data_IF_562673091427
#
_entry.id   IF_562673091427
#
_cell.length_a   1.000
_cell.length_b   1.000
_cell.length_c   1.000
_cell.angle_alpha   90.00
_cell.angle_beta   90.00
_cell.angle_gamma   90.00
#
_symmetry.space_group_name_H-M   'P 1'
#
loop_
_entity.id
_entity.type
_entity.pdbx_description
1 polymer ?
#
# COMPACT_ATOMS: atom_id res chain seq x y z
N UNK A 1 -4.30 -6.09 -7.28
CA UNK A 1 -3.95 -5.42 -5.72
C UNK A 1 -2.91 -5.85 -5.28
N UNK A 2 -2.30 -4.62 -4.11
CA UNK A 2 -0.82 -4.39 -3.51
C UNK A 2 -0.46 -6.18 -2.49
N UNK A 3 -2.06 -6.05 -1.92
CA UNK A 3 -2.48 -7.39 -0.83
C UNK A 3 -2.26 -8.40 -0.77
N UNK A 4 -1.72 -9.22 -2.37
CA UNK A 4 -1.77 -10.55 -2.69
C UNK A 4 -0.48 -11.41 -2.00
N UNK A 5 0.42 -10.27 -1.21
CA UNK A 5 1.92 -11.19 -1.04
C UNK A 5 1.87 -11.03 0.67
N UNK A 6 0.72 -10.46 1.33
CA UNK A 6 0.95 -10.48 2.53
C UNK A 6 1.35 -11.86 3.33
N UNK A 7 2.56 -11.76 4.32
CA UNK A 7 2.27 -13.41 4.90
C UNK A 7 2.07 -12.81 6.95
N UNK A 8 1.64 -13.98 7.00
CA UNK A 8 1.08 -13.51 8.61
C UNK A 8 2.36 -13.52 9.43
N UNK A 9 2.77 -12.76 10.14
CA UNK A 9 4.33 -13.02 11.46
C UNK A 9 4.02 -14.07 11.66
N UNK A 10 4.48 -15.16 12.68
CA UNK A 10 5.02 -15.62 13.45
C UNK A 10 5.15 -15.09 14.92
N UNK A 11 4.77 -16.13 16.00
CA UNK A 11 4.93 -15.01 17.38
C UNK A 11 6.05 -14.38 17.58
N UNK A 12 7.42 -15.29 17.28
CA UNK A 12 8.38 -14.95 17.53
C UNK A 12 9.11 -13.37 16.83
N UNK A 13 8.82 -13.35 15.21
CA UNK A 13 8.43 -12.30 14.36
C UNK A 13 8.15 -10.95 14.98
N UNK A 14 6.56 -11.10 15.46
CA UNK A 14 5.82 -10.13 16.16
C UNK A 14 6.15 -9.30 16.95
N UNK A 15 6.65 -10.55 17.98
CA UNK A 15 7.26 -10.13 19.30
C UNK A 15 8.70 -8.92 18.62
N UNK A 16 9.61 -9.26 18.07
CA UNK A 16 10.84 -8.49 17.75
C UNK A 16 10.27 -7.28 16.80
N UNK A 17 9.22 -7.16 15.86
CA UNK A 17 8.67 -6.09 15.61
C UNK A 17 8.43 -5.07 16.67
N UNK A 18 7.46 -5.53 18.15
CA UNK A 18 6.72 -4.92 18.64
C UNK A 18 7.55 -4.26 19.37
N UNK A 19 9.04 -4.64 20.24
CA UNK A 19 10.02 -4.56 21.07
C UNK A 19 10.51 -3.21 20.37
N UNK A 20 10.03 -2.95 19.15
CA UNK A 20 10.98 -1.47 17.93
C UNK A 20 9.33 -0.73 18.38
N UNK A 21 8.37 -1.06 17.76
CA UNK A 21 7.33 -0.20 17.61
C UNK A 21 6.87 0.47 18.65
N UNK A 22 6.71 -0.26 20.03
CA UNK A 22 5.35 0.33 20.84
C UNK A 22 6.07 1.03 21.74
N UNK A 23 7.57 1.18 21.67
CA UNK A 23 7.57 2.67 22.53
C UNK A 23 8.17 4.19 21.29
N UNK A 24 7.60 3.56 20.39
CA UNK A 24 7.09 5.00 19.55
C UNK A 24 5.85 5.34 19.17
N UNK A 25 4.77 4.33 20.31
CA UNK A 25 3.25 4.58 20.67
C UNK A 25 3.18 5.39 21.63
N UNK A 26 1.78 6.22 21.71
CA UNK A 26 1.26 6.50 22.77
C UNK A 26 0.65 5.17 23.79
N UNK A 27 0.15 4.22 22.92
CA UNK A 27 -0.38 3.47 23.23
C UNK A 27 -0.15 2.20 22.96
N UNK A 28 0.64 0.82 23.23
CA UNK A 28 1.22 -0.19 22.95
C UNK A 28 0.62 -1.03 22.94
N UNK A 29 0.62 -2.10 21.31
CA UNK A 29 0.26 -3.20 21.16
C UNK A 29 0.45 -4.68 22.41
N UNK A 30 -0.50 -5.12 22.44
CA UNK A 30 -0.77 -6.54 23.49
C UNK A 30 0.02 -7.58 22.57
N UNK A 31 0.71 -8.59 22.38
CA UNK A 31 1.56 -9.64 21.77
C UNK A 31 0.31 -10.93 21.51
N UNK A 32 -0.85 -10.80 22.56
CA UNK A 32 -1.50 -11.57 22.52
C UNK A 32 -3.23 -11.55 21.41
N UNK A 33 -3.08 -10.13 21.46
CA UNK A 33 -4.33 -9.60 20.63
C UNK A 33 -4.58 -9.36 19.75
N UNK A 34 -3.15 -9.05 19.06
CA UNK A 34 -2.61 -8.53 17.94
C UNK A 34 -2.42 -9.56 16.83
N UNK A 35 -3.12 -8.71 15.05
CA UNK A 35 -2.50 -10.38 14.21
C UNK A 35 -1.02 -8.95 13.41
N UNK A 36 -0.22 -9.51 12.67
CA UNK A 36 0.67 -8.73 12.37
C UNK A 36 0.80 -9.76 10.33
N UNK A 37 0.13 -8.59 9.60
CA UNK A 37 0.93 -9.12 8.23
C UNK A 37 1.94 -8.48 7.49
N UNK A 38 3.55 -8.88 7.22
CA UNK A 38 3.99 -8.50 6.47
C UNK A 38 4.18 -8.53 4.72
N UNK A 39 4.74 -7.50 4.16
CA UNK A 39 5.39 -8.17 3.11
C UNK A 39 7.09 -6.91 2.91
N UNK A 40 7.63 -7.48 2.22
CA UNK A 40 8.88 -6.84 1.63
C UNK A 40 8.96 -6.21 0.54
N UNK A 41 9.36 -4.33 0.75
CA UNK A 41 9.04 -3.82 -0.40
C UNK A 41 10.44 -3.79 -1.31
N UNK A 42 10.07 -4.14 -2.35
CA UNK A 42 11.24 -4.68 -2.93
C UNK A 42 12.02 -2.72 -3.52
N UNK A 43 10.73 -1.84 -3.76
CA UNK A 43 11.26 -0.80 -3.95
C UNK A 43 11.96 0.33 -2.43
N UNK A 44 12.07 -0.61 -1.37
CA UNK A 44 12.46 -0.37 0.01
C UNK A 44 13.31 -1.05 0.36
N UNK A 45 14.72 -1.77 -0.29
CA UNK A 45 15.63 -2.63 0.41
C UNK A 45 15.77 -2.63 1.98
N UNK A 46 15.43 -3.66 2.11
CA UNK A 46 15.70 -4.19 4.03
C UNK A 46 14.41 -3.81 4.35
N UNK A 47 13.73 -2.98 4.42
CA UNK A 47 12.13 -2.38 4.46
C UNK A 47 11.17 -3.39 4.50
N UNK A 48 10.37 -3.84 5.31
CA UNK A 48 8.79 -4.61 5.39
C UNK A 48 7.49 -3.79 5.40
N UNK A 49 6.77 -3.89 5.40
CA UNK A 49 5.64 -3.14 5.38
C UNK A 49 4.93 -3.84 6.15
N UNK A 50 4.32 -3.52 7.40
CA UNK A 50 3.67 -4.23 8.53
C UNK A 50 2.36 -3.61 8.46
N UNK A 51 1.38 -4.50 8.62
CA UNK A 51 -0.08 -4.10 8.59
C UNK A 51 -0.56 -4.56 9.77
N UNK A 52 -1.21 -4.03 10.81
CA UNK A 52 -1.08 -4.54 12.45
C UNK A 52 -2.55 -3.78 13.14
N UNK A 53 -3.03 -5.42 13.12
CA UNK A 53 -4.42 -4.99 13.96
C UNK A 53 -4.61 -6.01 14.82
N UNK A 54 -5.01 -4.75 16.16
CA UNK A 54 -5.23 -5.21 17.82
C UNK A 54 -6.56 -5.02 17.95
N UNK A 55 -7.20 -6.86 17.91
CA UNK A 55 -8.61 -7.44 18.48
C UNK A 55 -9.14 -6.97 20.14
N UNK A 56 -7.66 -6.41 20.58
CA UNK A 56 -8.44 -6.24 21.80
C UNK A 56 -8.74 -5.23 22.61
N UNK A 57 -9.22 -4.14 21.44
CA UNK A 57 -9.72 -3.12 21.08
C UNK A 57 -11.26 -3.17 20.50
N UNK A 58 -12.27 -2.24 20.96
CA UNK A 58 -13.35 -1.76 20.24
C UNK A 58 -13.41 -0.54 20.07
N UNK A 59 -13.41 -0.08 19.05
CA UNK A 59 -13.31 -0.42 17.51
C UNK A 59 -11.88 -1.30 17.69
N UNK A 60 -11.71 -1.92 16.53
CA UNK A 60 -10.38 -2.44 16.33
C UNK A 60 -9.57 -1.66 15.87
N UNK A 61 -8.31 -1.34 16.53
CA UNK A 61 -7.27 -0.34 16.29
C UNK A 61 -6.16 -0.90 14.97
N UNK A 62 -6.15 0.02 14.19
CA UNK A 62 -5.06 -0.48 12.74
C UNK A 62 -4.17 0.60 12.15
N UNK A 63 -2.86 0.10 12.17
CA UNK A 63 -1.74 0.76 12.24
C UNK A 63 -0.95 0.00 11.43
N UNK A 64 -0.48 0.84 10.00
CA UNK A 64 0.33 0.78 8.96
C UNK A 64 1.54 1.29 8.91
N UNK A 65 3.09 0.35 8.72
CA UNK A 65 3.72 1.15 9.21
C UNK A 65 5.04 0.50 8.26
N UNK A 66 5.90 1.00 7.77
CA UNK A 66 6.95 0.40 7.23
C UNK A 66 8.09 0.01 7.86
N UNK A 67 9.23 -0.64 8.06
CA UNK A 67 9.85 -1.21 9.35
C UNK A 67 11.01 -1.72 8.65
N UNK A 68 11.83 -1.14 9.45
CA UNK A 68 13.55 -1.61 9.22
C UNK A 68 13.71 -2.22 10.79
N UNK A 69 14.82 -2.88 11.22
CA UNK A 69 15.45 -3.05 12.86
C UNK A 69 15.43 -2.00 13.45
N UNK A 70 15.80 -0.62 12.60
CA UNK A 70 16.53 0.29 13.43
C UNK A 70 15.90 1.24 12.92
N UNK A 71 14.92 1.56 12.27
CA UNK A 71 13.97 2.43 11.70
C UNK A 71 12.66 2.52 11.35
N UNK A 72 11.30 3.04 12.12
CA UNK A 72 10.25 2.78 11.88
C UNK A 72 9.53 4.16 11.03
N UNK A 73 8.78 3.71 10.08
CA UNK A 73 7.86 4.67 9.75
C UNK A 73 6.62 4.73 9.76
N UNK A 74 5.69 5.40 10.60
CA UNK A 74 3.91 5.35 10.70
C UNK A 74 3.40 5.67 9.72
N UNK A 75 2.31 5.16 8.59
CA UNK A 75 2.01 5.44 7.76
C UNK A 75 0.04 6.16 7.84
N UNK A 76 0.19 7.30 8.08
CA UNK A 76 -1.27 7.97 8.22
C UNK A 76 -2.25 8.61 7.42
N UNK A 77 -1.63 8.28 6.54
CA UNK A 77 -2.43 8.57 4.97
C UNK A 77 -2.02 9.96 4.49
N UNK A 78 -1.24 10.31 4.68
CA UNK A 78 -0.24 11.93 3.89
C UNK A 78 1.00 11.22 3.42
N UNK A 79 1.44 11.75 2.21
CA UNK A 79 3.08 11.54 1.77
C UNK A 79 3.37 12.08 2.32
N UNK A 80 3.32 12.47 3.35
CA UNK A 80 5.10 12.97 4.24
C UNK A 80 5.64 11.70 4.66
N UNK A 81 5.30 10.63 5.42
CA UNK A 81 5.78 9.88 5.59
C UNK A 81 6.80 9.43 4.82
N UNK A 82 6.14 8.63 3.49
CA UNK A 82 6.96 8.34 2.38
C UNK A 82 7.86 9.23 1.68
N UNK A 83 7.34 10.28 1.54
CA UNK A 83 8.76 11.69 1.64
C UNK A 83 9.90 11.10 2.04
N UNK A 84 9.55 11.88 3.16
CA UNK A 84 10.54 11.54 4.19
C UNK A 84 11.56 10.72 4.16
N UNK A 85 11.08 9.36 3.71
CA UNK A 85 11.76 7.92 3.61
C UNK A 85 12.15 8.21 2.38
N UNK A 86 11.96 8.72 1.35
CA UNK A 86 12.35 9.27 -0.21
C UNK A 86 13.97 9.56 -0.09
N UNK A 87 13.60 10.82 1.05
CA UNK A 87 14.80 11.86 0.87
C UNK A 87 16.13 11.25 1.54
N UNK A 88 15.73 10.17 2.32
CA UNK A 88 17.17 9.14 3.02
C UNK A 88 17.39 8.67 2.03
N UNK A 89 17.30 8.61 1.00
CA UNK A 89 17.45 7.52 0.00
C UNK A 89 17.61 6.40 0.03
N UNK A 90 16.32 6.00 0.60
CA UNK A 90 15.78 4.32 0.64
C UNK A 90 15.15 3.64 -0.37
N UNK A 91 15.00 4.86 -1.57
CA UNK A 91 14.18 4.50 -2.63
C UNK A 91 14.83 3.81 -3.73
N UNK A 92 14.68 2.42 -4.07
CA UNK A 92 15.15 2.01 -5.24
C UNK A 92 13.79 1.86 -6.44
N UNK A 93 14.06 2.86 -7.79
CA UNK A 93 13.45 2.57 -8.52
C UNK A 93 13.87 2.06 -10.07
N UNK A 94 13.20 1.08 -10.03
CA UNK A 94 13.76 0.28 -11.91
C UNK A 94 12.18 0.02 -12.18
N UNK A 95 12.00 -0.40 -13.63
CA UNK A 95 11.18 -0.86 -14.20
C UNK A 95 9.65 -1.73 -13.42
N UNK A 96 10.68 -2.89 -12.87
CA UNK A 96 9.11 -3.62 -12.03
C UNK A 96 8.86 -2.85 -10.55
N UNK A 97 10.35 -2.63 -10.14
CA UNK A 97 9.84 -1.46 -8.40
C UNK A 97 9.28 -0.30 -8.35
N UNK A 98 9.12 0.48 -9.70
CA UNK A 98 8.61 1.61 -9.79
C UNK A 98 6.87 1.28 -9.93
N UNK A 99 6.61 0.16 -10.75
CA UNK A 99 5.23 -0.55 -10.64
C UNK A 99 4.65 -0.65 -9.21
N UNK A 100 5.67 -1.69 -8.49
CA UNK A 100 5.06 -1.51 -6.82
C UNK A 100 4.99 -0.63 -6.23
N UNK A 101 6.53 -0.02 -6.30
CA UNK A 101 5.70 1.47 -5.39
C UNK A 101 4.53 2.46 -5.60
N UNK A 102 4.28 2.13 -6.77
CA UNK A 102 3.21 3.59 -7.77
C UNK A 102 1.69 2.77 -6.91
N UNK A 103 1.82 1.16 -6.83
CA UNK A 103 0.60 0.82 -6.38
C UNK A 103 0.48 0.55 -4.38
N UNK A 104 1.56 1.34 -4.16
CA UNK A 104 2.15 0.85 -2.61
C UNK A 104 1.35 2.16 -2.38
N UNK A 105 1.96 3.57 -3.37
CA UNK A 105 1.74 4.77 -2.90
C UNK A 105 0.57 5.12 -3.14
N UNK A 106 -0.06 4.65 -4.26
CA UNK A 106 -1.83 5.34 -4.27
C UNK A 106 -3.08 4.05 -3.39
N UNK A 107 -2.29 3.31 -2.77
CA UNK A 107 -2.48 2.25 -1.56
C UNK A 107 -3.11 2.83 -0.61
N UNK A 108 -1.88 3.67 0.36
CA UNK A 108 -1.48 4.16 1.35
C UNK A 108 -1.99 6.00 1.69
N UNK A 109 -1.71 6.34 0.71
CA UNK A 109 -1.63 7.88 0.18
C UNK A 109 -3.13 8.08 0.09
N UNK A 110 -3.87 9.09 0.71
CA UNK A 110 -4.84 9.74 0.35
C UNK A 110 -5.20 11.30 -0.18
N UNK A 111 -5.67 11.21 -0.62
CA UNK A 111 -5.96 12.98 -1.46
C UNK A 111 -6.99 13.77 -0.11
N UNK A 112 -6.85 15.18 -0.11
CA UNK A 112 -8.31 15.78 0.47
C UNK A 112 -9.28 15.74 -0.07
N UNK A 113 -9.53 15.35 -1.54
CA UNK A 113 -10.44 14.66 -2.54
C UNK A 113 -11.07 13.09 -2.35
N UNK A 114 -10.19 12.22 -1.44
CA UNK A 114 -10.83 10.84 -1.44
C UNK A 114 -9.75 9.90 -1.50
N UNK A 115 -9.58 9.03 -1.76
CA UNK A 115 -8.42 7.69 -2.55
C UNK A 115 -8.85 7.64 -3.49
N UNK A 116 -7.18 7.56 -4.13
CA UNK A 116 -6.91 7.11 -5.35
C UNK A 116 -7.08 5.30 -5.44
N UNK A 117 -8.19 5.11 -6.10
CA UNK A 117 -7.83 3.53 -6.47
C UNK A 117 -7.57 2.56 -7.64
N UNK A 118 -6.18 2.37 -7.63
CA UNK A 118 -5.79 1.44 -9.04
C UNK A 118 -6.21 0.50 -9.42
N UNK A 119 -7.42 0.72 -10.50
CA UNK A 119 -7.98 -0.59 -11.19
C UNK A 119 -7.58 -1.00 -11.99
N UNK A 120 -7.73 -2.48 -11.86
CA UNK A 120 -7.07 -3.16 -13.12
C UNK A 120 -7.82 -4.03 -14.14
N UNK A 121 -9.22 -4.34 -13.31
CA UNK A 121 -9.76 -5.15 -13.28
C UNK A 121 -11.19 -4.54 -13.00
N UNK A 122 -12.69 -4.96 -13.41
CA UNK A 122 -13.74 -4.98 -13.03
C UNK A 122 -13.88 -5.06 -11.69
N UNK A 123 -13.54 -6.21 -11.16
CA UNK A 123 -13.62 -6.56 -9.64
C UNK A 123 -12.90 -5.97 -8.42
N UNK A 124 -12.04 -5.27 -8.98
CA UNK A 124 -11.20 -4.24 -8.19
C UNK A 124 -11.79 -2.73 -7.56
N UNK A 125 -13.44 -3.28 -8.76
CA UNK A 125 -13.77 -1.35 -8.09
C UNK A 125 -15.00 -2.45 -7.41
N UNK A 126 -15.02 -1.33 -5.73
CA UNK A 126 -16.21 -1.82 -4.84
C UNK A 126 -17.69 -1.17 -5.07
N UNK A 127 -18.44 -2.01 -6.17
CA UNK A 127 -19.74 -2.10 -6.51
C UNK A 127 -20.96 -2.33 -5.12
N UNK A 128 -21.87 -1.17 -5.17
CA UNK A 128 -22.81 -1.47 -4.06
C UNK A 128 -23.79 -2.26 -4.74
N UNK A 129 -24.04 -2.73 -5.95
CA UNK A 129 -24.88 -3.83 -5.94
C UNK A 129 -23.66 -4.31 -7.64
N UNK A 130 -23.52 -5.65 -8.01
CA UNK A 130 -23.09 -6.09 -8.94
C UNK A 130 -23.59 -5.57 -10.49
N UNK A 131 -22.38 -5.20 -11.13
CA UNK A 131 -22.73 -4.48 -12.53
C UNK A 131 -23.30 -5.40 -13.54
N UNK A 132 -24.62 -4.87 -14.38
CA UNK A 132 -24.60 -5.37 -15.40
C UNK A 132 -23.95 -6.25 -16.37
N UNK A 133 -24.11 -7.33 -16.98
CA UNK A 133 -23.40 -8.05 -17.97
C UNK A 133 -22.48 -7.35 -18.97
N UNK A 134 -23.32 -6.29 -19.35
CA UNK A 134 -23.09 -5.42 -20.84
C UNK A 134 -21.95 -4.03 -20.31
N UNK A 135 -22.60 -3.80 -18.56
CA UNK A 135 -21.42 -2.71 -18.33
C UNK A 135 -19.95 -3.04 -18.20
N UNK A 136 -20.37 -4.88 -17.48
CA UNK A 136 -18.61 -5.23 -16.97
C UNK A 136 -18.25 -5.86 -18.59
N UNK A 137 -18.63 -5.81 -19.63
CA UNK A 137 -18.23 -6.19 -20.60
C UNK A 137 -17.17 -4.99 -20.89
N UNK A 138 -18.29 -3.82 -20.89
CA UNK A 138 -17.38 -2.37 -21.26
C UNK A 138 -16.37 -1.97 -20.66
N UNK A 139 -16.72 -2.25 -19.57
CA UNK A 139 -15.66 -1.76 -18.71
C UNK A 139 -14.87 -2.76 -18.59
N UNK A 140 -14.32 -3.98 -18.75
CA UNK A 140 -13.30 -4.99 -19.41
C UNK A 140 -12.69 -4.76 -20.42
N UNK A 141 -13.30 -3.70 -22.01
CA UNK A 141 -12.24 -3.66 -22.49
C UNK A 141 -11.74 -2.29 -22.57
N UNK A 142 -11.82 -1.74 -21.46
CA UNK A 142 -11.15 -0.26 -21.10
C UNK A 142 -10.02 -0.45 -20.10
N UNK A 143 -10.51 -1.21 -18.95
CA UNK A 143 -9.44 -1.17 -17.68
C UNK A 143 -8.41 -2.42 -18.41
N UNK A 144 -7.52 -2.00 -18.01
CA UNK A 144 -6.10 -2.83 -18.10
C UNK A 144 -5.05 -2.64 -16.65
N UNK A 145 -4.32 -3.69 -16.77
CA UNK A 145 -3.31 -4.03 -16.23
C UNK A 145 -2.32 -2.42 -15.96
N UNK A 146 -1.94 -1.78 -14.78
CA UNK A 146 -1.11 -0.59 -15.07
C UNK A 146 0.32 -0.72 -15.74
N UNK A 147 0.93 -0.37 -16.62
CA UNK A 147 1.42 -0.50 -17.47
C UNK A 147 3.23 0.69 -17.83
N UNK A 148 3.99 -0.15 -18.24
CA UNK A 148 5.50 1.25 -18.39
C UNK A 148 5.19 1.68 -19.93
N UNK A 149 5.20 2.71 -20.16
CA UNK A 149 5.02 3.33 -21.45
C UNK A 149 6.73 4.05 -21.89
N UNK A 150 7.32 4.26 -20.93
CA UNK A 150 8.79 5.09 -21.39
C UNK A 150 9.26 4.83 -19.51
N UNK A 151 10.47 4.20 -20.01
CA UNK A 151 11.41 4.24 -18.90
C UNK A 151 12.73 4.60 -19.60
N UNK A 152 13.13 5.72 -18.81
CA UNK A 152 14.41 5.87 -19.18
C UNK A 152 14.91 6.51 -17.69
N UNK A 153 16.66 5.81 -17.26
CA UNK A 153 16.73 6.17 -15.71
C UNK A 153 17.17 7.63 -15.27
N UNK A 154 17.68 8.47 -17.04
CA UNK A 154 18.04 9.86 -16.21
C UNK A 154 16.56 10.64 -16.38
N UNK A 155 15.63 10.57 -17.45
CA UNK A 155 14.28 10.77 -17.63
C UNK A 155 13.22 10.52 -16.74
N UNK A 156 13.07 9.55 -16.05
CA UNK A 156 12.00 8.73 -14.99
C UNK A 156 11.34 7.58 -16.26
N UNK A 157 10.33 7.54 -14.81
CA UNK A 157 9.12 6.28 -15.37
C UNK A 157 7.98 7.14 -15.60
N UNK A 158 7.86 6.50 -17.34
CA UNK A 158 6.19 6.89 -17.47
C UNK A 158 5.44 5.82 -17.64
N UNK A 159 4.33 5.94 -16.48
CA UNK A 159 3.38 4.85 -16.38
C UNK A 159 2.05 5.24 -16.66
N UNK A 160 1.10 3.91 -17.33
CA UNK A 160 -0.26 4.25 -17.45
C UNK A 160 -1.14 3.54 -16.66
N UNK A 161 -2.03 3.87 -16.38
CA UNK A 161 -2.94 3.59 -15.15
C UNK A 161 -4.27 3.86 -15.09
N UNK A 162 -5.25 3.27 -14.86
CA UNK A 162 -6.91 3.15 -14.75
C UNK A 162 -6.81 3.45 -13.28
N UNK A 163 -7.55 4.71 -12.93
CA UNK A 163 -7.30 5.34 -11.67
C UNK A 163 -8.97 5.50 -11.01
N UNK A 164 -9.50 5.13 -10.14
CA UNK A 164 -11.24 5.44 -9.84
C UNK A 164 -10.48 6.62 -8.66
N UNK A 165 -11.18 7.81 -8.91
CA UNK A 165 -11.38 8.81 -7.67
C UNK A 165 -13.06 8.93 -7.40
N UNK A 166 -13.59 9.16 -6.46
CA UNK A 166 -14.46 8.70 -5.68
C UNK A 166 -15.76 8.17 -6.76
N UNK A 167 -16.12 8.71 -8.15
CA UNK A 167 -17.12 8.18 -9.24
C UNK A 167 -16.71 8.01 -10.10
N UNK A 168 -15.18 9.02 -10.44
CA UNK A 168 -14.79 9.21 -11.81
C UNK A 168 -14.03 8.12 -11.86
N UNK A 169 -14.24 7.52 -12.87
CA UNK A 169 -12.73 6.63 -13.71
C UNK A 169 -11.99 7.86 -14.68
N UNK A 170 -10.40 7.73 -14.37
CA UNK A 170 -9.65 8.30 -15.09
C UNK A 170 -8.47 7.52 -15.85
N UNK A 171 -7.87 7.29 -17.14
CA UNK A 171 -6.85 7.06 -17.47
C UNK A 171 -5.89 7.59 -17.70
N UNK A 172 -4.70 7.93 -17.00
CA UNK A 172 -3.55 8.40 -16.73
C UNK A 172 -2.70 7.81 -17.15
#
# INVERSE_FOLDING_TARGET
MFRNAFIKLGRKECAAALEIINPLLDDSFDPSTITILGQDLSFYPGYRFLDITDYGMTPFLHKSVIYKLDHVVFLDGTNEPIYALNERGALYLAEKTVIEYTRFFFHYVQSSRGKFIIVETVDDISWREDPPLEIRKTLGTILQPMTMKKADEKDGYDLEACILVRESLIKV
#
